data_IF_995739779213
#
_entry.id   IF_995739779213
#
_cell.length_a   1.000
_cell.length_b   1.000
_cell.length_c   1.000
_cell.angle_alpha   90.00
_cell.angle_beta   90.00
_cell.angle_gamma   90.00
#
_symmetry.space_group_name_H-M   'P 1'
#
loop_
_entity.id
_entity.type
_entity.pdbx_description
1 polymer ?
#
# COMPACT_ATOMS: atom_id res chain seq x y z
N UNK A 1 -0.47 9.89 31.79
CA UNK A 1 -0.98 9.38 30.93
C UNK A 1 -2.11 9.57 29.73
N UNK A 2 -2.38 10.38 29.55
CA UNK A 2 -2.91 11.87 28.11
C UNK A 2 -1.57 11.21 26.82
N UNK A 3 -0.14 11.27 27.09
CA UNK A 3 0.70 10.75 26.12
C UNK A 3 0.58 9.33 25.62
N UNK A 4 -0.10 8.26 26.57
CA UNK A 4 0.16 6.90 26.32
C UNK A 4 -1.49 6.25 25.75
N UNK A 5 -2.50 7.71 25.39
CA UNK A 5 -3.16 7.14 24.56
C UNK A 5 -2.77 7.29 23.47
N UNK A 6 -2.36 8.99 23.43
CA UNK A 6 -1.92 9.46 22.35
C UNK A 6 -1.07 8.58 21.58
N UNK A 7 -0.21 7.40 21.67
CA UNK A 7 1.12 7.27 21.20
C UNK A 7 0.59 5.37 21.00
N UNK A 8 -0.60 5.23 21.80
CA UNK A 8 -1.23 4.10 21.47
C UNK A 8 -2.15 4.10 20.61
N UNK A 9 -2.92 5.17 19.76
CA UNK A 9 -3.57 5.71 18.90
C UNK A 9 -2.67 5.94 17.85
N UNK A 10 -1.73 6.34 18.26
CA UNK A 10 -0.52 6.72 16.97
C UNK A 10 -0.40 5.54 16.20
N UNK A 11 0.42 4.38 17.03
CA UNK A 11 1.05 2.99 16.67
C UNK A 11 0.05 2.69 15.92
N UNK A 12 -1.34 2.50 16.25
CA UNK A 12 -2.43 1.64 15.64
C UNK A 12 -2.42 1.89 14.54
N UNK A 13 -2.65 3.57 14.22
CA UNK A 13 -2.71 4.05 12.85
C UNK A 13 -1.24 4.20 11.84
N UNK A 14 0.00 4.15 12.53
CA UNK A 14 1.07 3.52 12.22
C UNK A 14 1.02 2.05 11.54
N UNK A 15 0.63 1.17 12.18
CA UNK A 15 0.12 0.04 11.70
C UNK A 15 -0.79 -0.40 10.97
N UNK A 16 -1.86 0.58 10.58
CA UNK A 16 -2.73 0.74 9.10
C UNK A 16 -2.04 0.51 8.43
N UNK A 17 -1.58 2.32 8.13
CA UNK A 17 -0.51 3.04 7.17
C UNK A 17 0.26 2.32 6.59
N UNK A 18 1.17 1.01 7.55
CA UNK A 18 2.27 0.37 7.02
C UNK A 18 1.94 -0.86 6.04
N UNK A 19 0.55 -1.55 6.77
CA UNK A 19 -0.64 -2.15 6.14
C UNK A 19 -0.80 -2.16 4.93
N UNK A 20 -1.49 -1.06 4.59
CA UNK A 20 -1.94 -0.51 3.55
C UNK A 20 -0.99 -0.58 2.64
N UNK A 21 0.27 -0.16 2.66
CA UNK A 21 1.50 0.50 1.98
C UNK A 21 1.79 -0.99 1.50
N UNK A 22 2.08 -2.12 2.21
CA UNK A 22 2.63 -3.62 2.15
C UNK A 22 1.35 -4.04 1.10
N UNK A 23 0.17 -4.33 1.71
CA UNK A 23 -0.96 -4.83 0.83
C UNK A 23 -0.61 -4.12 -1.36
N UNK A 24 -0.80 -2.98 -1.03
CA UNK A 24 -0.88 -1.78 -1.89
C UNK A 24 0.67 -2.43 -3.11
N UNK A 25 1.49 -2.19 -2.47
CA UNK A 25 2.79 -3.04 -2.96
C UNK A 25 2.64 -3.95 -3.93
N UNK A 26 2.35 -5.05 -2.85
CA UNK A 26 2.29 -6.45 -3.30
C UNK A 26 1.45 -6.58 -4.45
N UNK A 27 0.33 -5.79 -4.65
CA UNK A 27 -0.87 -5.85 -5.35
C UNK A 27 -0.39 -5.43 -6.90
N UNK A 28 0.52 -4.17 -6.64
CA UNK A 28 1.34 -3.49 -8.27
C UNK A 28 2.06 -4.43 -8.59
N UNK A 29 2.96 -5.01 -7.89
CA UNK A 29 4.46 -6.30 -8.09
C UNK A 29 3.00 -7.06 -9.23
N UNK A 30 2.10 -7.85 -8.54
CA UNK A 30 1.40 -8.74 -8.62
C UNK A 30 0.29 -8.63 -10.42
N UNK A 31 0.43 -6.94 -10.37
CA UNK A 31 -0.03 -6.56 -11.79
C UNK A 31 0.58 -6.21 -12.49
N UNK A 32 1.54 -5.54 -12.44
CA UNK A 32 2.85 -5.60 -12.86
C UNK A 32 3.56 -6.86 -13.87
N UNK A 33 3.62 -7.68 -13.13
CA UNK A 33 4.05 -9.28 -13.77
C UNK A 33 2.94 -10.06 -14.66
N UNK A 34 1.49 -10.03 -13.99
CA UNK A 34 0.53 -10.80 -15.10
C UNK A 34 0.31 -9.47 -16.30
N UNK A 35 0.97 -7.81 -16.36
CA UNK A 35 0.36 -7.31 -17.01
C UNK A 35 1.55 -7.77 -18.31
N UNK A 36 2.95 -7.89 -17.67
CA UNK A 36 4.38 -8.03 -18.61
C UNK A 36 3.73 -9.26 -19.52
N UNK A 37 3.36 -10.74 -18.68
CA UNK A 37 2.76 -11.75 -19.17
C UNK A 37 1.62 -11.46 -20.38
N UNK A 38 0.91 -10.90 -20.08
CA UNK A 38 -0.20 -10.59 -20.96
C UNK A 38 0.36 -10.18 -22.09
N UNK A 39 1.05 -9.19 -21.91
CA UNK A 39 1.92 -8.34 -23.31
C UNK A 39 2.56 -9.22 -23.89
N UNK A 40 3.49 -10.15 -23.31
CA UNK A 40 4.56 -10.92 -24.52
C UNK A 40 3.75 -12.19 -24.84
N UNK A 41 2.52 -12.27 -24.02
CA UNK A 41 1.59 -13.61 -24.91
C UNK A 41 0.98 -12.67 -26.19
N UNK A 42 0.47 -11.48 -25.83
CA UNK A 42 -0.08 -10.68 -27.12
C UNK A 42 0.57 -10.13 -28.35
N UNK A 43 1.79 -9.64 -27.97
CA UNK A 43 3.10 -9.69 -29.00
C UNK A 43 3.58 -10.83 -29.74
N UNK A 44 3.82 -12.28 -29.11
CA UNK A 44 4.48 -13.11 -29.47
C UNK A 44 2.78 -13.75 -30.27
N UNK A 45 2.14 -13.92 -30.61
CA UNK A 45 0.89 -14.36 -30.83
C UNK A 45 0.91 -13.60 -32.09
N UNK A 46 0.85 -12.33 -32.09
CA UNK A 46 0.64 -11.07 -33.25
C UNK A 46 2.23 -11.82 -34.65
N UNK A 47 2.98 -11.41 -33.70
CA UNK A 47 4.32 -11.68 -34.64
C UNK A 47 4.47 -12.61 -34.81
N UNK A 48 4.05 -14.06 -34.64
CA UNK A 48 3.41 -15.31 -34.75
C UNK A 48 2.91 -15.67 -36.07
N UNK A 49 1.58 -15.09 -35.99
CA UNK A 49 0.81 -14.95 -37.48
C UNK A 49 1.77 -13.80 -38.10
N UNK A 50 2.12 -13.17 -38.46
CA UNK A 50 2.91 -12.54 -38.92
C UNK A 50 3.94 -13.28 -39.86
N UNK A 51 4.57 -13.91 -39.00
CA UNK A 51 6.03 -14.78 -39.45
C UNK A 51 5.27 -15.96 -40.54
N UNK A 52 4.05 -16.69 -39.66
CA UNK A 52 3.51 -17.83 -40.31
C UNK A 52 2.52 -17.15 -41.55
N UNK A 53 2.36 -16.02 -41.76
CA UNK A 53 1.45 -15.54 -42.95
C UNK A 53 2.42 -14.68 -44.01
N UNK A 54 3.15 -14.10 -43.54
CA UNK A 54 4.27 -13.20 -44.48
C UNK A 54 5.56 -13.47 -44.32
N UNK A 55 6.48 -13.89 -43.38
CA UNK A 55 7.90 -14.62 -43.22
C UNK A 55 8.26 -13.74 -42.63
N UNK A 56 9.42 -13.94 -42.35
CA UNK A 56 10.35 -13.71 -41.20
C UNK A 56 10.64 -11.83 -41.30
N UNK A 57 10.49 -11.76 -42.40
CA UNK A 57 11.66 -10.08 -42.94
C UNK A 57 10.34 -9.11 -42.40
N UNK A 58 8.87 -9.26 -42.70
CA UNK A 58 7.90 -8.55 -42.24
C UNK A 58 7.87 -8.35 -40.63
N UNK A 59 7.54 -9.46 -39.87
CA UNK A 59 7.25 -9.17 -38.79
C UNK A 59 9.08 -8.43 -38.18
N UNK A 60 10.14 -8.80 -38.58
CA UNK A 60 11.02 -8.21 -37.97
C UNK A 60 11.05 -6.48 -38.26
N UNK A 61 10.55 -6.30 -39.80
CA UNK A 61 9.89 -4.53 -40.22
C UNK A 61 9.18 -3.70 -39.24
N UNK A 62 7.90 -4.86 -38.83
CA UNK A 62 6.63 -4.55 -38.18
C UNK A 62 7.63 -4.21 -36.65
N UNK A 63 8.58 -5.01 -36.20
CA UNK A 63 9.16 -4.62 -34.90
C UNK A 63 9.89 -3.49 -34.79
N UNK A 64 10.61 -3.84 -35.25
CA UNK A 64 12.12 -2.30 -35.49
C UNK A 64 11.82 -1.32 -35.73
N UNK A 65 10.63 -0.90 -37.01
CA UNK A 65 9.85 0.43 -37.08
C UNK A 65 8.64 0.78 -35.95
N UNK A 66 8.68 -0.09 -35.06
CA UNK A 66 7.68 0.16 -34.15
C UNK A 66 8.28 1.31 -32.91
N UNK A 67 7.68 2.24 -32.22
CA UNK A 67 8.30 2.71 -31.14
C UNK A 67 7.92 1.97 -29.93
N UNK A 68 7.40 0.30 -30.06
CA UNK A 68 7.64 -0.11 -28.79
C UNK A 68 9.25 -0.71 -27.94
N UNK A 69 9.04 -0.89 -26.87
CA UNK A 69 10.06 -1.41 -26.21
C UNK A 69 10.45 -3.22 -26.26
N UNK A 70 10.12 -3.59 -27.32
CA UNK A 70 10.02 -4.92 -27.77
C UNK A 70 10.87 -5.10 -28.23
N UNK A 71 11.88 -6.73 -28.09
CA UNK A 71 13.00 -7.31 -28.52
C UNK A 71 12.52 -8.51 -28.85
N UNK A 72 12.29 -8.50 -30.49
CA UNK A 72 12.38 -9.47 -31.57
C UNK A 72 13.51 -10.79 -32.04
N UNK A 73 13.51 -11.83 -31.41
CA UNK A 73 14.58 -12.77 -31.51
C UNK A 73 13.63 -13.68 -32.53
N UNK A 74 14.59 -14.22 -33.87
CA UNK A 74 14.03 -14.99 -34.63
C UNK A 74 15.31 -16.63 -34.91
N UNK A 75 14.82 -17.52 -34.30
CA UNK A 75 16.08 -18.46 -34.31
C UNK A 75 15.39 -19.54 -35.03
N UNK A 76 16.90 -20.32 -35.67
CA UNK A 76 16.36 -21.47 -36.28
C UNK A 76 16.32 -22.91 -35.65
N UNK A 77 16.14 -23.35 -36.20
CA UNK A 77 15.58 -25.12 -35.44
C UNK A 77 17.16 -25.47 -34.74
N UNK A 78 18.03 -24.67 -35.29
CA UNK A 78 19.87 -25.76 -34.47
C UNK A 78 20.46 -24.58 -33.36
N UNK A 79 19.53 -23.39 -33.58
CA UNK A 79 19.80 -22.25 -32.66
C UNK A 79 20.24 -20.75 -32.65
N UNK A 80 20.53 -21.38 -34.29
CA UNK A 80 21.34 -20.06 -34.78
C UNK A 80 20.74 -18.37 -34.73
N UNK A 81 20.86 -17.58 -34.76
CA UNK A 81 19.52 -16.44 -34.80
C UNK A 81 19.97 -15.77 -36.55
N UNK A 82 18.56 -15.75 -36.84
CA UNK A 82 18.41 -15.44 -38.22
C UNK A 82 18.01 -13.59 -38.00
N UNK A 83 17.38 -13.51 -37.18
CA UNK A 83 16.56 -11.96 -36.82
C UNK A 83 16.83 -11.55 -35.87
N UNK A 84 17.46 -10.25 -35.19
CA UNK A 84 17.22 -9.67 -33.80
C UNK A 84 17.51 -8.27 -33.85
N UNK A 85 16.23 -7.57 -33.45
CA UNK A 85 15.88 -6.42 -33.63
C UNK A 85 16.59 -5.02 -32.66
N UNK A 86 17.77 -6.07 -31.50
CA UNK A 86 19.11 -5.43 -31.01
C UNK A 86 20.36 -5.26 -31.46
N UNK A 87 20.17 -6.25 -32.48
CA UNK A 87 21.63 -6.97 -33.60
C UNK A 87 23.09 -7.10 -32.41
N UNK A 88 22.40 -7.45 -31.26
CA UNK A 88 23.98 -7.97 -30.57
C UNK A 88 24.51 -9.41 -30.08
N UNK A 89 24.10 -10.12 -30.46
CA UNK A 89 23.68 -11.69 -29.95
C UNK A 89 24.06 -12.60 -31.56
N UNK A 90 25.22 -13.15 -32.43
CA UNK A 90 25.15 -13.94 -32.96
C UNK A 90 25.40 -15.34 -32.60
N UNK A 91 24.99 -15.64 -30.88
CA UNK A 91 25.32 -16.58 -30.11
C UNK A 91 24.57 -17.78 -30.72
N UNK A 92 24.57 -19.16 -30.02
CA UNK A 92 23.59 -20.16 -30.59
C UNK A 92 22.69 -19.91 -29.35
N UNK A 93 21.29 -19.77 -29.46
CA UNK A 93 19.93 -19.41 -28.50
C UNK A 93 19.95 -21.36 -27.40
N UNK A 94 19.91 -22.26 -28.18
CA UNK A 94 19.40 -23.26 -27.66
C UNK A 94 19.72 -23.53 -26.20
N UNK A 95 20.22 -23.01 -25.77
CA UNK A 95 20.72 -23.23 -24.20
C UNK A 95 19.73 -22.17 -23.69
N UNK A 96 19.03 -21.16 -23.50
CA UNK A 96 18.34 -20.40 -23.35
C UNK A 96 17.14 -20.78 -22.63
N UNK A 97 16.89 -20.77 -21.25
CA UNK A 97 15.34 -21.63 -20.82
C UNK A 97 14.14 -21.48 -21.56
N UNK A 98 13.75 -20.23 -22.14
CA UNK A 98 13.16 -19.67 -22.80
C UNK A 98 12.84 -20.61 -24.26
N UNK A 99 14.01 -21.16 -24.86
CA UNK A 99 14.17 -21.55 -25.38
C UNK A 99 13.63 -23.68 -25.41
N UNK A 100 14.75 -23.61 -24.24
CA UNK A 100 14.50 -25.36 -23.88
C UNK A 100 12.73 -25.39 -23.56
N UNK A 101 12.25 -24.35 -22.66
CA UNK A 101 10.94 -24.45 -22.48
C UNK A 101 9.70 -23.48 -23.28
N UNK A 102 9.27 -23.65 -23.99
CA UNK A 102 8.46 -22.82 -24.87
C UNK A 102 7.32 -22.54 -24.05
N UNK A 103 6.94 -21.33 -24.15
CA UNK A 103 5.50 -21.12 -23.73
C UNK A 103 5.63 -20.61 -22.08
N UNK A 104 6.93 -20.50 -21.65
CA UNK A 104 7.41 -19.90 -20.06
C UNK A 104 8.08 -18.85 -20.48
N UNK A 105 7.16 -18.11 -19.45
CA UNK A 105 8.21 -16.44 -19.40
C UNK A 105 8.96 -16.72 -18.53
N UNK A 106 10.41 -16.16 -18.68
CA UNK A 106 11.67 -16.29 -17.57
C UNK A 106 12.14 -14.71 -18.04
N UNK A 107 12.56 -14.47 -16.26
CA UNK A 107 13.32 -12.98 -16.44
C UNK A 107 14.94 -13.36 -16.29
N UNK A 108 15.29 -12.45 -17.31
CA UNK A 108 17.56 -12.69 -17.10
C UNK A 108 17.19 -11.54 -17.27
N UNK A 109 18.59 -11.50 -16.87
CA UNK A 109 19.48 -10.09 -17.66
C UNK A 109 19.80 -10.57 -18.35
N UNK A 110 19.95 -8.76 -19.59
CA UNK A 110 20.24 -9.04 -20.93
C UNK A 110 22.05 -8.59 -20.74
N UNK A 111 22.49 -8.87 -21.17
CA UNK A 111 24.01 -8.18 -21.31
C UNK A 111 24.02 -7.64 -22.36
N UNK A 112 23.45 -7.54 -23.58
CA UNK A 112 23.50 -7.04 -24.82
C UNK A 112 22.74 -5.40 -24.52
N UNK A 113 21.67 -5.61 -23.45
CA UNK A 113 20.11 -4.32 -23.55
C UNK A 113 21.33 -3.60 -22.19
N UNK A 114 21.66 -4.20 -21.01
CA UNK A 114 22.43 -3.97 -19.83
C UNK A 114 21.36 -3.90 -18.26
N UNK A 115 20.22 -4.53 -18.58
CA UNK A 115 19.44 -4.26 -17.60
C UNK A 115 18.35 -6.00 -17.87
N UNK A 116 17.48 -6.36 -16.81
CA UNK A 116 16.73 -6.95 -16.65
C UNK A 116 15.31 -7.13 -17.91
N UNK A 117 15.41 -8.39 -18.21
CA UNK A 117 14.09 -8.15 -19.25
C UNK A 117 13.33 -9.81 -18.88
N UNK A 118 11.89 -9.38 -19.27
CA UNK A 118 11.53 -11.03 -19.27
C UNK A 118 11.33 -11.40 -20.51
N UNK A 119 11.41 -13.08 -20.96
CA UNK A 119 11.64 -13.63 -22.44
C UNK A 119 10.68 -13.97 -22.53
N UNK A 120 10.06 -14.35 -23.63
CA UNK A 120 8.81 -15.70 -23.85
C UNK A 120 9.28 -15.99 -24.97
N UNK A 121 9.31 -17.46 -25.50
CA UNK A 121 9.20 -17.75 -27.10
C UNK A 121 8.25 -19.07 -27.12
N UNK A 122 8.04 -18.88 -28.67
CA UNK A 122 7.09 -19.99 -29.15
C UNK A 122 7.61 -20.72 -30.33
N UNK A 123 7.64 -22.20 -30.14
CA UNK A 123 8.15 -23.26 -31.38
C UNK A 123 7.77 -23.34 -32.23
N UNK A 124 8.18 -22.74 -33.55
CA UNK A 124 6.92 -22.99 -34.52
C UNK A 124 7.43 -24.37 -35.41
N UNK A 125 7.12 -24.98 -36.70
CA UNK A 125 7.65 -26.16 -37.10
C UNK A 125 8.88 -25.69 -37.78
N UNK A 126 9.26 -24.33 -38.44
CA UNK A 126 10.12 -23.47 -38.69
C UNK A 126 11.35 -23.27 -38.35
N UNK A 127 11.08 -22.65 -36.66
CA UNK A 127 12.11 -21.36 -36.16
C UNK A 127 11.07 -21.44 -34.69
N UNK A 128 12.31 -20.72 -33.77
CA UNK A 128 11.88 -20.26 -32.51
C UNK A 128 11.89 -18.56 -32.85
N UNK A 129 9.89 -18.62 -31.99
CA UNK A 129 9.85 -16.84 -32.48
C UNK A 129 10.51 -16.38 -30.64
N UNK A 130 10.73 -15.75 -30.20
CA UNK A 130 11.00 -14.82 -29.30
C UNK A 130 10.86 -13.33 -28.87
N UNK A 131 10.20 -13.03 -28.14
CA UNK A 131 9.77 -11.51 -27.47
C UNK A 131 10.41 -11.35 -26.56
N UNK A 132 11.19 -10.29 -26.08
CA UNK A 132 11.19 -10.23 -24.82
C UNK A 132 11.06 -8.31 -24.62
N UNK A 133 10.55 -7.97 -22.90
CA UNK A 133 10.38 -6.51 -22.26
C UNK A 133 10.92 -6.55 -21.53
N UNK A 134 11.40 -4.95 -21.50
CA UNK A 134 12.59 -4.29 -20.10
C UNK A 134 11.36 -4.70 -18.85
N UNK A 135 11.64 -5.25 -17.64
CA UNK A 135 11.15 -5.63 -16.78
C UNK A 135 11.82 -4.32 -15.77
N UNK A 136 13.13 -3.93 -16.26
CA UNK A 136 13.96 -2.75 -15.20
C UNK A 136 13.30 -1.49 -14.79
N UNK A 137 12.03 -1.36 -16.06
CA UNK A 137 11.14 -0.36 -15.70
C UNK A 137 9.99 -0.50 -14.75
N UNK A 138 9.55 -1.32 -14.52
CA UNK A 138 8.75 -1.82 -13.46
C UNK A 138 9.27 -1.54 -12.68
N UNK A 139 10.31 -2.32 -12.43
CA UNK A 139 11.26 -2.54 -10.90
C UNK A 139 11.56 -0.75 -10.43
N UNK A 140 12.06 0.01 -11.37
CA UNK A 140 12.14 1.43 -11.23
C UNK A 140 11.09 2.26 -10.72
N UNK A 141 9.43 1.75 -11.53
CA UNK A 141 8.50 2.22 -10.77
C UNK A 141 8.04 2.16 -9.65
N UNK A 142 8.23 0.70 -9.14
CA UNK A 142 7.41 0.43 -8.18
C UNK A 142 8.74 1.19 -6.96
N UNK A 143 10.06 1.00 -7.03
CA UNK A 143 10.92 1.58 -6.34
C UNK A 143 10.60 3.35 -6.06
N UNK A 144 10.33 4.08 -7.06
CA UNK A 144 9.99 5.09 -6.86
C UNK A 144 8.64 5.45 -6.22
N UNK A 145 7.63 4.51 -6.60
CA UNK A 145 6.12 4.27 -5.65
C UNK A 145 6.45 4.58 -4.42
N UNK A 146 7.51 3.00 -4.07
CA UNK A 146 7.41 2.77 -2.63
C UNK A 146 7.91 4.03 -1.89
N UNK A 147 9.36 4.81 -2.87
CA UNK A 147 9.54 6.16 -1.81
C UNK A 147 8.56 7.34 -1.84
N UNK A 148 8.02 7.48 -3.07
CA UNK A 148 6.82 8.63 -2.88
C UNK A 148 6.12 8.24 -1.79
N UNK A 149 5.26 6.88 -1.72
CA UNK A 149 4.34 6.59 -0.61
C UNK A 149 5.10 6.93 0.94
N UNK A 150 6.23 6.42 0.74
CA UNK A 150 6.65 6.40 2.51
C UNK A 150 6.90 8.01 2.42
N UNK A 151 7.10 8.89 1.83
CA UNK A 151 7.30 10.45 2.50
C UNK A 151 5.79 10.35 2.61
N UNK A 152 4.58 10.50 1.49
CA UNK A 152 3.61 10.64 2.25
C UNK A 152 3.02 10.30 3.22
N UNK A 153 3.11 8.95 3.52
CA UNK A 153 2.88 8.42 5.08
C UNK A 153 3.47 8.98 6.37
N UNK A 154 4.67 9.12 5.99
CA UNK A 154 5.53 10.37 6.88
C UNK A 154 4.43 11.64 7.06
N UNK A 155 3.87 12.17 6.21
CA UNK A 155 3.35 13.24 6.44
C UNK A 155 2.69 13.21 6.99
N UNK A 156 1.31 12.39 6.63
CA UNK A 156 0.10 11.94 6.93
C UNK A 156 0.40 11.59 8.30
N UNK A 157 1.40 10.97 9.20
CA UNK A 157 1.79 10.15 10.48
C UNK A 157 1.70 11.62 11.09
N UNK A 158 2.59 12.94 10.89
CA UNK A 158 2.88 13.84 11.49
C UNK A 158 1.41 14.46 11.53
N UNK A 159 0.78 14.60 10.25
CA UNK A 159 -0.49 15.17 10.27
C UNK A 159 -1.77 14.81 11.23
N UNK A 160 -1.71 13.75 11.16
CA UNK A 160 -3.13 12.82 11.77
C UNK A 160 -2.47 12.85 13.60
N UNK A 161 -1.00 12.66 13.88
CA UNK A 161 -0.65 13.07 15.45
C UNK A 161 -0.84 14.29 15.35
N UNK A 162 -0.92 15.25 14.86
CA UNK A 162 -1.19 16.88 15.42
C UNK A 162 -2.54 17.50 15.48
N UNK A 163 -3.34 16.18 15.04
CA UNK A 163 -4.73 16.03 15.32
C UNK A 163 -5.37 15.35 16.33
N UNK A 164 -4.53 14.57 16.73
CA UNK A 164 -5.02 13.58 17.96
C UNK A 164 -4.66 14.48 18.80
N UNK A 165 -3.44 15.18 19.31
CA UNK A 165 -3.39 15.96 20.28
C UNK A 165 -4.15 17.16 20.58
N UNK A 166 -4.46 17.92 19.22
CA UNK A 166 -5.38 18.78 19.06
C UNK A 166 -6.68 18.50 19.84
N UNK A 167 -7.38 17.37 19.15
CA UNK A 167 -8.44 16.74 19.40
C UNK A 167 -9.28 16.26 20.81
N UNK A 168 -7.76 15.31 21.59
CA UNK A 168 -7.54 14.79 23.17
C UNK A 168 -7.58 16.31 23.92
N UNK A 169 -6.33 17.76 23.55
CA UNK A 169 -6.51 18.64 24.39
C UNK A 169 -7.82 19.00 24.34
N UNK A 170 -8.75 19.32 23.31
CA UNK A 170 -9.99 20.18 22.92
C UNK A 170 -11.25 19.15 24.17
N UNK A 171 -11.25 17.60 24.02
CA UNK A 171 -12.21 17.15 24.52
C UNK A 171 -11.75 17.21 26.29
N UNK A 172 -10.85 16.99 26.78
CA UNK A 172 -10.58 17.12 28.10
C UNK A 172 -9.99 17.98 28.83
N UNK A 173 -10.41 19.54 27.86
CA UNK A 173 -10.29 20.51 27.63
C UNK A 173 -12.27 20.95 28.77
N UNK A 174 -13.09 20.22 27.56
CA UNK A 174 -14.55 20.39 27.98
C UNK A 174 -15.00 19.17 28.93
N UNK A 175 -14.26 17.98 29.01
CA UNK A 175 -14.52 17.25 30.21
C UNK A 175 -14.33 17.88 31.38
N UNK A 176 -13.29 18.23 31.60
CA UNK A 176 -12.56 19.39 32.81
C UNK A 176 -13.53 20.27 33.03
N UNK A 177 -14.27 20.88 32.14
CA UNK A 177 -15.18 21.99 32.43
C UNK A 177 -16.38 21.43 33.46
N UNK A 178 -16.87 20.56 32.57
CA UNK A 178 -18.15 19.67 32.99
C UNK A 178 -17.86 19.18 34.66
N UNK A 179 -16.91 18.79 34.49
CA UNK A 179 -16.43 18.21 35.92
C UNK A 179 -16.14 19.46 36.88
N UNK A 180 -16.21 20.50 36.75
CA UNK A 180 -15.92 21.57 37.75
C UNK A 180 -17.04 22.20 37.74
N UNK A 181 -18.17 21.92 36.91
CA UNK A 181 -19.50 22.71 37.01
C UNK A 181 -20.56 22.18 38.17
N UNK A 182 -19.93 19.87 37.76
CA UNK A 182 -20.86 18.92 38.55
C UNK A 182 -19.72 19.22 40.00
N UNK A 183 -18.29 19.42 40.40
CA UNK A 183 -18.00 19.82 41.52
C UNK A 183 -18.60 21.16 41.96
N UNK A 184 -18.76 21.90 41.21
CA UNK A 184 -19.48 23.23 41.79
C UNK A 184 -20.76 22.86 42.50
N UNK A 185 -21.47 22.40 41.76
CA UNK A 185 -23.10 21.99 41.99
C UNK A 185 -23.09 20.75 43.25
N UNK A 186 -21.96 19.82 43.64
CA UNK A 186 -21.79 19.15 44.88
C UNK A 186 -21.27 19.87 45.96
N UNK A 187 -20.80 21.43 45.81
CA UNK A 187 -20.08 22.00 47.21
C UNK A 187 -18.78 21.96 47.32
N UNK A 188 -18.05 21.47 46.14
CA UNK A 188 -16.79 21.32 46.20
C UNK A 188 -15.51 22.03 45.76
N UNK A 189 -14.43 22.81 45.74
CA UNK A 189 -13.89 23.20 45.13
C UNK A 189 -13.55 22.88 44.05
N UNK A 190 -12.83 24.02 42.73
CA UNK A 190 -12.43 23.22 41.62
C UNK A 190 -11.70 22.11 41.55
N UNK A 191 -11.69 21.12 40.55
CA UNK A 191 -11.27 20.26 40.50
C UNK A 191 -9.69 20.48 39.18
N UNK A 192 -8.60 20.83 39.73
CA UNK A 192 -8.33 21.18 38.44
C UNK A 192 -7.09 19.84 38.37
N UNK A 193 -6.52 19.83 36.97
CA UNK A 193 -5.40 19.06 36.55
C UNK A 193 -6.43 17.18 36.09
N UNK A 194 -7.58 17.58 36.14
CA UNK A 194 -8.45 16.13 35.89
C UNK A 194 -7.29 14.93 34.76
N UNK A 195 -6.92 13.73 35.25
CA UNK A 195 -6.39 13.00 34.16
C UNK A 195 -7.79 11.89 34.08
N UNK A 196 -7.16 11.68 32.92
CA UNK A 196 -8.04 9.95 32.15
C UNK A 196 -8.25 9.20 33.51
N UNK A 197 -7.24 8.44 33.96
CA UNK A 197 -7.68 7.44 35.63
C UNK A 197 -8.21 8.23 36.61
N UNK A 198 -7.74 9.34 36.88
CA UNK A 198 -8.40 10.05 38.03
C UNK A 198 -10.31 10.24 37.41
N UNK A 199 -10.55 10.55 36.50
CA UNK A 199 -11.63 10.91 35.87
C UNK A 199 -12.81 9.54 36.63
N UNK A 200 -13.00 8.41 36.91
CA UNK A 200 -13.44 7.32 37.40
C UNK A 200 -13.35 7.97 38.74
N UNK A 201 -12.64 8.28 39.58
CA UNK A 201 -12.34 8.53 41.32
C UNK A 201 -13.41 9.32 41.68
N UNK A 202 -12.92 10.44 41.18
CA UNK A 202 -13.71 11.60 40.76
C UNK A 202 -15.55 11.71 40.56
N UNK A 203 -16.01 11.02 39.64
CA UNK A 203 -17.19 10.69 39.20
C UNK A 203 -17.70 10.08 40.55
N UNK A 204 -17.25 9.04 40.63
CA UNK A 204 -17.69 8.42 42.13
C UNK A 204 -17.69 9.26 42.89
N UNK A 205 -16.79 10.27 43.42
CA UNK A 205 -16.82 11.04 44.54
C UNK A 205 -17.95 11.92 44.81
N UNK A 206 -17.81 12.39 43.04
CA UNK A 206 -19.26 13.60 42.95
C UNK A 206 -20.44 13.18 43.01
N UNK A 207 -20.42 11.33 42.46
CA UNK A 207 -21.88 11.42 43.24
C UNK A 207 -22.08 11.06 44.44
N UNK A 208 -20.97 10.26 45.32
CA UNK A 208 -21.32 10.07 46.37
C UNK A 208 -21.47 11.61 47.12
N UNK A 209 -21.94 12.74 47.28
CA UNK A 209 -21.93 13.77 47.57
C UNK A 209 -23.31 14.35 47.00
N UNK A 210 -23.66 14.19 45.61
CA UNK A 210 -24.56 14.86 45.43
C UNK A 210 -25.75 13.69 45.94
N UNK A 211 -25.75 12.46 46.25
CA UNK A 211 -26.44 11.46 46.89
C UNK A 211 -26.41 12.15 47.93
N UNK A 212 -25.51 12.26 49.11
CA UNK A 212 -25.73 12.62 50.47
C UNK A 212 -26.56 14.07 50.36
N UNK A 213 -26.40 14.84 49.43
CA UNK A 213 -26.72 15.83 49.02
C UNK A 213 -28.69 16.26 48.53
N UNK A 214 -28.85 15.40 47.93
CA UNK A 214 -30.14 14.77 47.57
C UNK A 214 -30.97 14.01 48.54
N UNK A 215 -30.44 13.37 49.69
CA UNK A 215 -31.31 12.57 50.68
C UNK A 215 -31.23 14.03 52.38
N UNK A 216 -29.89 14.45 52.20
CA UNK A 216 -30.64 15.54 53.13
C UNK A 216 -31.38 16.72 52.83
N UNK A 217 -31.49 17.41 51.55
CA UNK A 217 -32.74 18.00 50.70
C UNK A 217 -34.11 17.17 51.25
N UNK A 218 -33.80 15.86 50.82
CA UNK A 218 -35.68 15.22 50.88
C UNK A 218 -35.92 15.35 52.69
N UNK A 219 -35.03 15.26 53.20
CA UNK A 219 -35.09 14.61 54.88
C UNK A 219 -35.89 16.09 55.37
N UNK A 220 -35.55 17.21 55.02
CA UNK A 220 -35.34 18.67 55.79
C UNK A 220 -36.80 19.02 54.99
N UNK A 221 -37.24 18.52 53.32
CA UNK A 221 -38.68 18.62 52.48
C UNK A 221 -39.69 18.33 53.59
N UNK A 222 -39.56 16.77 53.73
CA UNK A 222 -40.54 15.91 54.98
C UNK A 222 -40.73 16.77 56.17
N UNK A 223 -39.71 16.72 56.74
CA UNK A 223 -39.60 17.88 58.06
C UNK A 223 -40.35 19.30 58.08
N UNK A 224 -40.13 19.91 57.02
CA UNK A 224 -41.04 20.78 56.86
C UNK A 224 -41.97 20.86 56.34
N UNK A 225 -42.88 19.80 55.79
CA UNK A 225 -44.07 19.62 55.31
C UNK A 225 -44.61 18.93 56.78
N UNK A 226 -44.17 18.27 57.49
CA UNK A 226 -44.36 18.02 58.95
C UNK A 226 -44.80 19.11 60.22
N UNK A 227 -44.38 20.10 59.53
CA UNK A 227 -44.16 21.13 60.39
C UNK A 227 -45.40 22.51 60.12
N UNK A 228 -45.95 22.22 58.78
CA UNK A 228 -46.80 22.96 57.66
C UNK A 228 -48.57 22.39 57.71
N UNK A 229 -48.64 20.95 58.62
CA UNK A 229 -49.69 19.95 58.47
C UNK A 229 -49.89 19.81 60.13
#
# INVERSE_FOLDING_TARGET
>A
MKKRLIILNSIVMLIALVIVLLVSSIAIVNVGQNNTEERLNNYLAIITNIVEEEGYEPAYNAVSKSDFEIRLTIIDLEGNVLYDTQMSELENHLDREEIKNPGVVYERFSKSVGHKMAYLAVKTDSCYIRVALPTSKVDSFISNYILISTLIIIIIFIASSVLIIKNNDNTFKKINQNLNDLARIAGNDTITNVSVDDLASILTLLSKKLENIITDSKYKEECLNSLIN
#
